data_IF_050585744029
#
_entry.id   IF_050585744029
#
_cell.length_a   1.000
_cell.length_b   1.000
_cell.length_c   1.000
_cell.angle_alpha   90.00
_cell.angle_beta   90.00
_cell.angle_gamma   90.00
#
_symmetry.space_group_name_H-M   'P 1'
#
loop_
_entity.id
_entity.type
_entity.pdbx_description
1 polymer ?
#
# COMPACT_ATOMS: atom_id res chain seq x y z
N UNK A 1 21.41 2.65 -4.45
CA UNK A 1 20.42 3.52 -4.18
C UNK A 1 19.57 3.17 -3.59
N UNK A 2 18.41 2.99 -2.86
CA UNK A 2 17.07 3.31 -2.41
C UNK A 2 17.01 4.71 -3.04
N UNK A 3 15.70 4.51 -3.62
CA UNK A 3 15.13 5.73 -3.96
C UNK A 3 12.76 5.73 -3.63
N UNK A 4 12.48 6.76 -2.28
CA UNK A 4 11.36 6.75 -1.92
C UNK A 4 11.04 8.30 -2.98
N UNK A 5 10.13 8.21 -4.05
CA UNK A 5 9.54 8.89 -4.85
C UNK A 5 7.97 9.51 -4.10
N UNK A 6 7.60 10.66 -3.99
CA UNK A 6 6.22 10.99 -4.12
C UNK A 6 5.38 11.61 -5.49
N UNK A 7 4.34 11.66 -6.05
CA UNK A 7 3.64 11.78 -6.97
C UNK A 7 3.56 13.47 -6.75
N UNK A 8 3.12 14.28 -7.87
CA UNK A 8 2.26 15.46 -7.89
C UNK A 8 0.81 15.14 -7.91
N UNK A 9 0.48 15.01 -6.88
CA UNK A 9 -1.17 14.03 -7.33
C UNK A 9 -2.52 15.05 -6.69
N UNK A 10 -2.20 15.89 -6.55
CA UNK A 10 -3.29 16.75 -5.73
C UNK A 10 -3.14 16.84 -4.34
N UNK A 11 -4.48 16.62 -3.56
CA UNK A 11 -4.99 16.54 -2.41
C UNK A 11 -4.77 15.12 -2.07
N UNK A 12 -4.51 14.27 -3.16
CA UNK A 12 -4.19 12.60 -2.61
C UNK A 12 -3.08 12.30 -2.37
N UNK A 13 -2.41 10.83 -1.98
CA UNK A 13 -1.71 10.60 -1.93
C UNK A 13 -1.04 9.18 -2.59
N UNK A 14 0.20 9.36 -3.25
CA UNK A 14 1.15 8.46 -3.94
C UNK A 14 2.12 8.44 -3.98
N UNK A 15 2.70 7.46 -3.39
CA UNK A 15 4.00 7.21 -3.47
C UNK A 15 4.93 5.62 -4.27
N UNK A 16 6.04 5.28 -4.57
CA UNK A 16 6.64 3.99 -4.47
C UNK A 16 8.21 4.20 -3.76
N UNK A 17 8.63 3.19 -3.11
CA UNK A 17 9.86 2.83 -2.60
C UNK A 17 10.66 1.68 -4.09
N UNK A 18 11.39 2.36 -4.79
CA UNK A 18 12.51 1.59 -5.17
C UNK A 18 13.10 1.19 -4.30
N UNK A 19 13.37 -0.13 -3.79
CA UNK A 19 14.55 -0.38 -3.10
C UNK A 19 15.77 -1.16 -4.09
N UNK A 20 16.56 -0.73 -3.26
CA UNK A 20 18.16 -1.50 -3.66
C UNK A 20 18.75 -2.43 -3.21
N UNK A 21 17.49 -3.70 -4.16
CA UNK A 21 17.12 -5.12 -4.18
C UNK A 21 16.09 -5.48 -5.27
N UNK A 22 15.55 -6.33 -5.59
CA UNK A 22 14.69 -7.22 -5.78
C UNK A 22 13.39 -6.43 -6.04
N UNK A 23 13.22 -5.91 -4.84
CA UNK A 23 11.62 -5.23 -4.25
C UNK A 23 11.89 -4.00 -4.82
N UNK A 24 10.18 -3.79 -4.96
CA UNK A 24 9.46 -2.22 -5.37
C UNK A 24 8.06 -2.14 -4.83
N UNK A 25 7.79 -1.50 -3.81
CA UNK A 25 6.42 -0.84 -3.23
C UNK A 25 5.48 0.34 -3.94
N UNK A 26 4.62 0.33 -4.06
CA UNK A 26 3.91 1.05 -3.97
C UNK A 26 2.59 1.58 -2.51
N UNK A 27 2.98 2.56 -2.55
CA UNK A 27 1.72 3.29 -1.37
C UNK A 27 0.77 3.79 -1.72
N UNK A 28 -0.69 3.56 -1.63
CA UNK A 28 -1.30 4.37 -2.26
C UNK A 28 -1.40 4.28 -3.99
N UNK A 29 -2.81 5.24 -4.08
CA UNK A 29 -3.28 5.17 -5.32
C UNK A 29 -4.00 6.85 -5.33
N UNK A 30 -3.86 7.92 -6.63
CA UNK A 30 -4.24 8.99 -6.73
C UNK A 30 -3.74 9.52 -7.94
N UNK A 31 -4.60 8.95 -8.69
CA UNK A 31 -4.13 9.07 -10.40
C UNK A 31 -5.93 9.88 -11.24
N UNK A 32 -4.98 10.76 -11.85
CA UNK A 32 -6.63 11.08 -12.83
C UNK A 32 -6.18 11.21 -13.98
N UNK A 33 -7.45 11.47 -15.12
CA UNK A 33 -7.31 11.19 -16.29
C UNK A 33 -6.16 12.07 -16.83
N UNK A 34 -5.71 13.10 -16.69
CA UNK A 34 -4.44 14.07 -16.64
C UNK A 34 -3.20 13.48 -16.47
N UNK A 35 -2.99 12.78 -15.32
CA UNK A 35 -1.49 12.16 -14.95
C UNK A 35 -1.60 10.45 -15.14
N UNK A 36 -2.80 9.61 -15.35
CA UNK A 36 -2.82 8.02 -14.93
C UNK A 36 -1.72 7.36 -16.15
N UNK A 37 -1.60 8.14 -17.40
CA UNK A 37 -0.84 6.87 -18.22
C UNK A 37 0.48 7.33 -18.24
N UNK A 38 1.25 8.30 -17.26
CA UNK A 38 2.17 9.01 -17.30
C UNK A 38 2.77 8.47 -15.67
N UNK A 39 2.20 8.81 -14.89
CA UNK A 39 2.78 7.89 -13.93
C UNK A 39 2.75 6.26 -14.20
N UNK A 40 1.61 5.53 -14.38
CA UNK A 40 1.93 4.31 -14.88
C UNK A 40 2.77 3.75 -15.58
N UNK A 41 3.35 4.84 -16.78
CA UNK A 41 4.48 4.37 -17.36
C UNK A 41 5.52 4.11 -16.80
N UNK A 42 5.83 5.39 -15.81
CA UNK A 42 6.96 5.43 -15.11
C UNK A 42 7.16 4.15 -14.02
N UNK A 43 6.25 3.98 -13.42
CA UNK A 43 6.24 2.63 -12.35
C UNK A 43 6.42 1.50 -13.33
N UNK A 44 5.87 1.41 -14.75
CA UNK A 44 5.79 -0.06 -15.20
C UNK A 44 7.36 0.12 -15.95
N UNK A 45 8.33 1.30 -16.12
CA UNK A 45 9.42 0.87 -16.68
C UNK A 45 10.46 1.18 -15.21
N UNK A 46 10.19 0.78 -14.03
CA UNK A 46 10.41 0.53 -12.48
C UNK A 46 10.58 -0.55 -12.20
N UNK A 47 9.03 -0.63 -12.66
CA UNK A 47 8.85 -2.69 -12.06
C UNK A 47 9.31 -3.69 -12.97
N UNK A 48 10.45 -3.37 -14.55
CA UNK A 48 10.17 -4.06 -15.07
C UNK A 48 11.40 -4.86 -15.06
N UNK A 49 12.24 -4.75 -13.93
CA UNK A 49 13.38 -5.54 -13.37
C UNK A 49 13.65 -6.23 -11.89
N UNK A 50 11.86 -5.83 -11.57
CA UNK A 50 11.73 -6.26 -10.08
C UNK A 50 11.47 -7.48 -10.03
N UNK A 51 11.29 -8.50 -9.26
CA UNK A 51 10.60 -9.58 -9.14
C UNK A 51 9.26 -9.95 -7.67
N UNK A 52 9.50 -8.38 -7.12
CA UNK A 52 8.54 -8.71 -6.14
C UNK A 52 8.09 -7.07 -5.96
N UNK A 53 6.81 -7.09 -6.57
CA UNK A 53 6.01 -5.84 -6.51
C UNK A 53 5.22 -6.23 -5.53
N UNK A 54 4.82 -4.76 -4.88
CA UNK A 54 3.93 -4.61 -3.84
C UNK A 54 2.79 -3.56 -3.52
N UNK A 55 1.76 -3.88 -3.09
CA UNK A 55 0.73 -2.05 -3.15
C UNK A 55 0.45 -2.20 -1.92
N UNK A 56 0.73 -1.10 -1.09
CA UNK A 56 0.43 -0.97 0.11
C UNK A 56 -1.09 0.05 0.18
N UNK A 57 -2.19 -0.36 0.52
CA UNK A 57 -3.07 0.62 0.73
C UNK A 57 -2.81 1.03 2.37
N UNK A 58 -3.06 2.36 3.00
CA UNK A 58 -3.31 2.87 3.89
C UNK A 58 -4.68 2.69 4.70
N UNK A 59 -5.38 2.95 3.47
CA UNK A 59 -6.81 3.52 4.40
C UNK A 59 -7.11 3.46 2.72
N UNK A 60 -8.99 3.45 2.75
CA UNK A 60 -9.80 2.90 1.18
C UNK A 60 -10.44 4.54 1.21
N UNK A 61 -9.63 6.18 1.76
CA UNK A 61 -10.26 6.86 0.72
C UNK A 61 -9.91 7.44 -0.20
N UNK A 62 -10.82 8.49 -1.12
CA UNK A 62 -11.14 8.14 -2.34
C UNK A 62 -9.71 8.61 -3.18
N UNK A 63 -9.24 10.20 -2.07
CA UNK A 63 -7.76 10.20 -2.79
C UNK A 63 -6.75 9.04 -2.25
N UNK A 64 -6.79 8.34 -1.86
CA UNK A 64 -5.83 7.62 -2.05
C UNK A 64 -6.34 6.13 -2.36
N UNK A 65 -7.10 6.15 -3.39
CA UNK A 65 -7.65 4.65 -4.28
C UNK A 65 -8.14 5.17 -5.79
N UNK A 66 -7.88 6.28 -5.75
CA UNK A 66 -8.54 6.96 -7.36
C UNK A 66 -7.44 6.34 -8.52
N UNK A 67 -7.62 5.76 -9.38
CA UNK A 67 -7.13 4.98 -10.36
C UNK A 67 -6.88 3.52 -10.30
N UNK A 68 -6.81 3.30 -8.78
CA UNK A 68 -6.51 1.49 -8.57
C UNK A 68 -7.16 0.65 -9.65
N UNK A 69 -8.06 0.74 -10.08
CA UNK A 69 -8.61 -0.23 -10.97
C UNK A 69 -7.73 -0.08 -12.29
N UNK A 70 -7.42 1.11 -12.63
CA UNK A 70 -6.64 1.54 -14.02
C UNK A 70 -4.89 0.62 -13.76
N UNK A 71 -4.79 1.42 -12.41
CA UNK A 71 -3.19 0.66 -12.26
C UNK A 71 -2.76 -1.15 -12.38
N UNK A 72 -4.09 -1.71 -11.21
CA UNK A 72 -3.81 -2.69 -11.67
C UNK A 72 -4.34 -3.58 -12.94
N UNK A 73 -4.86 -3.32 -13.50
CA UNK A 73 -5.43 -3.41 -14.85
C UNK A 73 -4.02 -3.31 -15.79
N UNK A 74 -3.23 -2.28 -15.26
CA UNK A 74 -1.65 -1.78 -16.71
C UNK A 74 -0.93 -2.85 -15.57
N UNK A 75 -0.62 -3.38 -14.32
CA UNK A 75 0.35 -3.98 -13.94
C UNK A 75 -0.08 -5.09 -13.28
N UNK A 76 -0.86 -5.63 -13.08
CA UNK A 76 -1.12 -6.96 -12.01
C UNK A 76 -0.67 -6.96 -10.49
N UNK A 77 -1.90 -6.37 -9.48
CA UNK A 77 -1.28 -6.48 -8.41
C UNK A 77 -1.23 -7.44 -7.79
N UNK A 78 -0.53 -8.44 -7.55
CA UNK A 78 -0.29 -9.86 -6.73
C UNK A 78 0.22 -10.07 -5.34
N UNK A 79 0.54 -8.74 -4.98
CA UNK A 79 0.55 -8.54 -3.49
C UNK A 79 0.04 -7.52 -2.98
N UNK A 80 -1.21 -7.43 -2.54
CA UNK A 80 -1.69 -6.67 -1.98
C UNK A 80 -2.16 -6.77 -0.40
N UNK A 81 -1.73 -5.40 0.23
CA UNK A 81 -1.04 -5.03 1.62
C UNK A 81 -2.36 -4.21 1.99
N UNK A 82 -3.20 -4.48 3.01
CA UNK A 82 -3.79 -3.21 3.45
C UNK A 82 -4.18 -3.49 4.55
N UNK A 83 -4.57 -2.94 5.50
CA UNK A 83 -5.39 -4.00 7.01
C UNK A 83 -6.79 -3.84 6.86
N UNK A 84 -6.72 -4.89 7.70
CA UNK A 84 -7.84 -6.04 7.97
C UNK A 84 -8.91 -5.22 8.39
N UNK A 85 -9.67 -5.01 7.16
CA UNK A 85 -10.95 -4.13 7.56
C UNK A 85 -12.49 -4.47 6.70
N UNK A 86 -14.11 -3.98 7.30
CA UNK A 86 -14.82 -4.38 6.47
C UNK A 86 -15.73 -2.47 6.00
N UNK A 87 -14.63 -1.99 5.62
CA UNK A 87 -15.24 -1.05 4.74
C UNK A 87 -16.51 -0.54 4.11
N UNK A 88 -16.78 0.47 4.52
CA UNK A 88 -18.02 0.55 3.23
C UNK A 88 -18.44 1.77 3.09
N UNK A 89 -18.32 2.38 1.94
CA UNK A 89 -18.95 3.44 1.73
C UNK A 89 -20.64 3.41 0.53
N UNK A 90 -21.33 4.93 0.89
CA UNK A 90 -22.94 5.26 0.69
C UNK A 90 -22.22 4.90 -0.95
N UNK A 91 -21.43 5.93 -1.43
CA UNK A 91 -21.68 5.91 -2.82
C UNK A 91 -20.30 5.25 -3.19
N UNK A 92 -20.67 4.09 -3.35
CA UNK A 92 -18.82 3.78 -4.15
C UNK A 92 -19.03 3.43 -5.52
N UNK A 93 -17.38 4.18 -5.37
CA UNK A 93 -16.74 4.21 -7.02
C UNK A 93 -16.37 2.55 -7.09
N UNK A 94 -15.85 2.77 -8.67
CA UNK A 94 -15.24 1.26 -9.11
C UNK A 94 -13.88 1.46 -8.39
N UNK A 95 -13.10 2.43 -8.23
CA UNK A 95 -11.74 1.83 -7.46
C UNK A 95 -12.34 1.58 -6.25
N UNK A 96 -13.30 2.53 -5.37
CA UNK A 96 -13.49 1.30 -4.40
C UNK A 96 -13.59 -0.38 -3.99
N UNK A 97 -14.80 -0.46 -5.02
CA UNK A 97 -15.35 -1.90 -5.54
C UNK A 97 -13.70 -2.39 -5.76
N UNK A 98 -13.16 -2.01 -6.53
CA UNK A 98 -11.94 -2.51 -7.17
C UNK A 98 -11.16 -2.45 -5.81
N UNK A 99 -11.22 -2.30 -4.83
CA UNK A 99 -9.80 -2.47 -3.67
C UNK A 99 -10.82 -3.36 -2.85
N UNK A 100 -12.43 -3.44 -2.47
CA UNK A 100 -12.57 -4.08 -1.76
C UNK A 100 -12.49 -5.51 -2.81
N UNK A 101 -12.27 -6.04 -3.65
CA UNK A 101 -11.76 -7.20 -4.41
C UNK A 101 -10.46 -7.32 -4.20
N UNK A 102 -9.63 -6.84 -3.74
CA UNK A 102 -8.47 -7.11 -3.70
C UNK A 102 -8.21 -7.20 -2.39
N UNK A 103 -8.84 -6.69 -1.55
CA UNK A 103 -8.63 -6.49 0.14
C UNK A 103 -8.53 -8.03 0.24
N UNK A 104 -10.51 -8.76 -0.25
CA UNK A 104 -11.04 -9.78 -0.06
C UNK A 104 -10.59 -11.06 -0.88
N UNK A 105 -9.55 -10.87 -1.82
CA UNK A 105 -8.53 -11.81 -2.29
C UNK A 105 -8.08 -12.37 -2.33
N UNK A 106 -7.21 -13.33 -2.95
CA UNK A 106 -6.37 -14.51 -2.31
C UNK A 106 -4.72 -13.82 -2.42
N UNK A 107 -4.41 -12.30 -3.02
CA UNK A 107 -3.24 -11.79 -2.90
C UNK A 107 -3.18 -11.02 -2.26
N UNK A 108 -4.61 -10.67 -1.27
CA UNK A 108 -4.33 -9.92 -0.16
C UNK A 108 -3.47 -10.42 1.32
N UNK A 109 -2.49 -9.16 1.58
CA UNK A 109 -1.82 -9.61 2.65
C UNK A 109 -2.63 -8.40 4.05
N UNK A 110 -2.97 -8.91 5.00
CA UNK A 110 -2.90 -7.82 6.01
C UNK A 110 -2.08 -8.11 7.26
N UNK A 111 -2.01 -6.27 7.14
CA UNK A 111 -1.14 -5.40 8.22
C UNK A 111 -1.56 -5.46 9.49
N UNK A 112 -0.61 -6.01 10.37
CA UNK A 112 -0.18 -5.60 12.31
C UNK A 112 0.88 -5.65 11.91
N UNK A 113 1.11 -4.78 13.34
CA UNK A 113 2.15 -4.43 14.41
C UNK A 113 3.15 -6.12 14.39
N UNK A 114 4.22 -5.39 13.90
CA UNK A 114 5.34 -7.18 13.92
C UNK A 114 4.92 -8.40 12.76
N UNK A 115 3.72 -8.32 11.97
CA UNK A 115 3.59 -8.66 10.94
C UNK A 115 4.97 -9.07 10.15
N UNK A 116 5.06 -10.60 10.00
CA UNK A 116 6.65 -10.82 9.00
C UNK A 116 6.36 -11.66 7.55
N UNK A 117 6.33 -10.99 7.07
CA UNK A 117 6.34 -11.43 5.32
C UNK A 117 7.73 -12.29 4.66
N UNK A 118 8.05 -13.01 4.06
CA UNK A 118 9.27 -12.79 3.19
C UNK A 118 9.40 -11.84 2.04
N UNK A 119 10.60 -11.48 1.90
CA UNK A 119 11.04 -10.21 1.12
C UNK A 119 10.32 -8.87 1.62
N UNK A 120 9.31 -8.74 2.54
CA UNK A 120 8.81 -7.82 3.19
C UNK A 120 10.19 -6.86 4.26
N UNK A 121 10.30 -7.97 5.22
CA UNK A 121 11.31 -8.36 6.47
C UNK A 121 11.99 -8.97 6.73
N UNK A 122 11.60 -10.15 5.72
CA UNK A 122 12.59 -11.41 6.17
C UNK A 122 13.35 -11.76 4.81
N UNK A 123 14.45 -11.54 4.57
CA UNK A 123 15.32 -12.26 3.65
C UNK A 123 15.68 -13.46 3.37
N UNK A 124 16.38 -13.77 2.29
CA UNK A 124 16.87 -15.18 2.52
C UNK A 124 18.20 -14.91 1.86
N UNK A 125 18.76 -16.62 1.57
CA UNK A 125 20.33 -16.43 1.19
C UNK A 125 20.02 -15.83 -0.89
N UNK A 126 18.62 -16.16 -1.26
CA UNK A 126 18.46 -15.77 -2.71
C UNK A 126 18.25 -14.25 -3.27
N UNK A 127 17.56 -13.76 -1.88
CA UNK A 127 16.81 -12.57 -2.13
C UNK A 127 16.63 -11.91 -0.85
N UNK A 128 16.97 -10.19 -1.33
CA UNK A 128 17.17 -9.50 0.24
C UNK A 128 15.52 -9.01 0.36
N UNK A 129 15.50 -8.81 1.79
CA UNK A 129 13.86 -8.14 1.83
C UNK A 129 13.65 -6.88 1.39
N UNK A 130 12.78 -6.28 1.94
CA UNK A 130 12.24 -4.49 1.41
C UNK A 130 13.01 -3.82 2.38
N UNK A 131 12.75 -4.51 3.52
CA UNK A 131 13.15 -3.43 5.48
C UNK A 131 11.73 -2.67 5.65
N UNK A 132 11.01 -3.21 5.32
CA UNK A 132 9.08 -2.79 5.67
C UNK A 132 8.84 -3.17 6.85
N UNK A 133 8.80 -2.88 8.21
CA UNK A 133 8.35 -3.29 9.36
C UNK A 133 7.24 -2.46 9.88
N UNK A 134 5.96 -2.74 9.85
CA UNK A 134 4.74 -2.07 10.58
C UNK A 134 5.34 -2.42 12.12
N UNK A 135 4.57 -1.13 12.65
CA UNK A 135 4.36 -0.57 13.75
C UNK A 135 3.03 0.00 14.30
N UNK A 136 2.31 -0.07 13.53
CA UNK A 136 0.89 -0.07 13.68
C UNK A 136 -0.09 -1.02 12.60
N UNK A 137 -1.20 -1.52 12.85
CA UNK A 137 -2.19 -0.96 13.95
C UNK A 137 -1.82 -2.62 14.82
N UNK A 138 -2.18 -2.13 16.01
CA UNK A 138 -2.37 -3.12 17.39
C UNK A 138 -3.70 -3.86 17.46
N UNK A 139 -3.60 -4.73 17.18
CA UNK A 139 -5.30 -5.27 16.57
C UNK A 139 -6.05 -5.28 17.86
N UNK A 140 -5.02 -5.50 18.98
CA UNK A 140 -5.74 -5.43 20.28
C UNK A 140 -6.20 -4.37 21.10
N UNK A 141 -5.39 -3.14 20.10
CA UNK A 141 -5.79 -1.95 20.95
C UNK A 141 -7.36 -1.79 21.35
N UNK A 142 -7.91 -0.82 22.07
CA UNK A 142 -8.98 -1.11 21.85
C UNK A 142 -9.81 0.44 20.86
N UNK A 143 -8.95 1.37 20.76
CA UNK A 143 -9.22 2.52 20.07
C UNK A 143 -8.93 2.05 18.79
N UNK A 144 -8.42 1.18 18.13
CA UNK A 144 -7.92 0.31 16.80
C UNK A 144 -9.85 -0.16 16.95
N UNK A 145 -9.91 -1.20 17.47
CA UNK A 145 -11.08 -1.33 17.41
C UNK A 145 -12.01 -0.69 17.01
N UNK A 146 -12.25 -0.25 17.99
CA UNK A 146 -13.64 1.14 17.56
C UNK A 146 -13.18 2.27 16.10
N UNK A 147 -12.06 2.09 15.73
CA UNK A 147 -11.52 2.89 14.42
C UNK A 147 -12.37 1.58 13.57
N UNK A 148 -11.96 0.34 13.54
CA UNK A 148 -12.33 -0.65 12.77
C UNK A 148 -14.17 -0.73 12.64
N UNK A 149 -14.80 -0.59 13.81
CA UNK A 149 -16.09 -0.20 13.95
C UNK A 149 -16.71 0.81 13.10
N UNK A 150 -15.77 2.12 13.69
CA UNK A 150 -16.45 3.20 12.65
C UNK A 150 -16.23 2.80 10.94
N UNK A 151 -15.30 1.96 10.31
CA UNK A 151 -15.55 2.13 9.21
C UNK A 151 -16.39 1.02 8.31
N UNK A 152 -16.90 0.23 9.32
CA UNK A 152 -18.30 -0.51 8.84
C UNK A 152 -18.86 0.48 8.50
N UNK A 153 -19.39 1.72 9.01
CA UNK A 153 -20.62 2.37 8.96
C UNK A 153 -19.87 3.61 8.25
N UNK A 154 -18.63 3.09 6.87
CA UNK A 154 -18.27 4.33 6.34
C UNK A 154 -17.64 5.55 6.77
N UNK A 155 -17.30 5.76 7.96
CA UNK A 155 -16.77 6.54 8.71
C UNK A 155 -15.48 6.56 9.30
N UNK A 156 -14.11 7.35 9.22
CA UNK A 156 -13.09 7.47 9.93
C UNK A 156 -11.69 6.56 9.40
N UNK A 157 -11.86 6.35 8.17
CA UNK A 157 -11.21 5.58 7.03
C UNK A 157 -9.28 5.78 7.66
N UNK A 158 -9.26 7.20 7.68
CA UNK A 158 -7.65 7.49 7.73
C UNK A 158 -7.39 6.67 9.21
N UNK A 159 -8.48 6.67 10.27
CA UNK A 159 -7.91 6.08 11.75
C UNK A 159 -7.52 4.53 11.84
N UNK A 160 -7.46 3.64 10.11
CA UNK A 160 -7.05 2.36 10.21
C UNK A 160 -5.53 2.53 9.65
N UNK A 161 -5.25 3.99 8.81
CA UNK A 161 -4.19 3.47 8.20
C UNK A 161 -2.63 2.95 9.10
N UNK A 162 -1.99 2.11 8.54
CA UNK A 162 -0.73 1.11 9.30
C UNK A 162 0.37 2.60 8.97
N UNK A 163 1.24 2.27 10.27
CA UNK A 163 2.56 3.02 10.56
C UNK A 163 3.48 1.84 10.33
N UNK A 164 4.63 2.50 9.37
CA UNK A 164 5.59 1.12 9.67
C UNK A 164 7.08 2.28 9.04
N UNK A 165 8.21 1.40 9.32
CA UNK A 165 9.70 2.03 9.37
C UNK A 165 9.86 1.40 7.82
N UNK A 166 10.79 2.07 7.17
CA UNK A 166 11.87 1.36 6.08
C UNK A 166 13.33 1.24 6.36
N UNK A 167 13.75 0.38 6.23
CA UNK A 167 15.25 0.68 6.19
C UNK A 167 16.02 0.51 4.80
N UNK A 168 16.39 1.84 5.28
CA UNK A 168 17.56 2.04 3.88
C UNK A 168 19.05 1.58 4.26
N UNK A 169 19.11 0.82 2.91
CA UNK A 169 20.63 -0.02 3.16
C UNK A 169 21.33 -0.73 4.55
N UNK A 170 19.83 -1.07 4.96
CA UNK A 170 20.00 -1.80 6.17
C UNK A 170 20.38 -0.60 7.89
N UNK A 171 20.28 0.44 7.22
CA UNK A 171 20.75 1.08 8.05
C UNK A 171 18.55 1.95 8.21
N UNK A 172 18.54 1.96 9.67
CA UNK A 172 17.05 2.84 10.05
C UNK A 172 17.04 3.93 9.28
N UNK A 173 15.71 3.90 8.31
CA UNK A 173 15.69 5.03 7.79
C UNK A 173 14.48 5.52 8.43
N UNK A 174 13.92 6.43 7.96
CA UNK A 174 12.70 7.42 8.31
C UNK A 174 11.67 6.67 8.42
N UNK A 175 10.71 7.22 9.45
CA UNK A 175 9.51 6.63 9.95
C UNK A 175 8.37 7.35 8.61
N UNK A 176 7.53 6.32 7.65
CA UNK A 176 6.25 7.28 6.55
C UNK A 176 5.48 6.90 7.79
N UNK A 177 3.81 7.58 7.83
CA UNK A 177 2.96 7.94 8.44
C UNK A 177 1.61 8.43 7.87
#
# INVERSE_FOLDING_TARGET
>A
MSIIKSFSVGDGDMFYIDHNSDNFSIIDCCMDDGNKEAITQEIKDKISKKGIIRFISTHPDEDHLQGLKYLDEQIGIVNFYCVENSAVKTDETEDFKHYCTLRDGEHAYYISKGCSRKWMNIGDETRGCAGINFKWPITTDENFKESLSAVTEGKGFNNISPIFTYYVDGRYGASLS
#
